data_IF_851674422555
#
_entry.id   IF_851674422555
#
_cell.length_a   1.000
_cell.length_b   1.000
_cell.length_c   1.000
_cell.angle_alpha   90.00
_cell.angle_beta   90.00
_cell.angle_gamma   90.00
#
_symmetry.space_group_name_H-M   'P 1'
#
loop_
_entity.id
_entity.type
_entity.pdbx_description
1 polymer ?
#
# COMPACT_ATOMS: atom_id res chain seq x y z
N UNK A 1 -4.41 -16.39 -4.91
CA UNK A 1 -3.21 -15.51 -5.64
C UNK A 1 -1.89 -15.39 -5.03
N UNK A 2 -1.03 -15.22 -5.24
CA UNK A 2 0.12 -15.42 -4.34
C UNK A 2 0.76 -14.84 -5.00
N UNK A 3 1.25 -13.22 -4.12
CA UNK A 3 2.15 -12.36 -4.25
C UNK A 3 3.27 -12.25 -3.39
N UNK A 4 3.83 -13.66 -3.77
CA UNK A 4 4.93 -14.08 -3.51
C UNK A 4 6.37 -14.81 -4.50
N UNK A 5 7.09 -14.44 -5.02
CA UNK A 5 7.99 -15.44 -5.44
C UNK A 5 8.10 -16.76 -5.19
N UNK A 6 8.21 -17.66 -6.41
CA UNK A 6 8.66 -19.03 -6.01
C UNK A 6 9.96 -19.21 -6.72
N UNK A 7 10.73 -20.22 -5.75
CA UNK A 7 12.04 -20.49 -6.01
C UNK A 7 12.18 -21.35 -7.55
N UNK A 8 11.20 -22.27 -7.64
CA UNK A 8 11.64 -22.86 -9.29
C UNK A 8 11.32 -21.89 -10.34
N UNK A 9 11.05 -20.37 -10.36
CA UNK A 9 10.85 -19.74 -11.31
C UNK A 9 12.18 -18.57 -11.65
N UNK A 10 12.20 -18.29 -12.88
CA UNK A 10 13.36 -16.47 -12.98
C UNK A 10 12.67 -15.58 -12.42
N UNK A 11 13.13 -14.64 -11.41
CA UNK A 11 12.75 -13.68 -10.58
C UNK A 11 12.12 -12.65 -11.66
N UNK A 12 12.12 -12.51 -12.83
CA UNK A 12 11.32 -11.72 -14.24
C UNK A 12 10.20 -12.45 -14.41
N UNK A 13 9.83 -14.34 -14.12
CA UNK A 13 8.90 -14.68 -14.29
C UNK A 13 7.67 -14.60 -13.37
N UNK A 14 8.02 -14.53 -11.89
CA UNK A 14 7.27 -13.79 -11.11
C UNK A 14 6.98 -12.69 -10.98
N UNK A 15 7.65 -11.79 -11.57
CA UNK A 15 6.95 -10.54 -11.53
C UNK A 15 6.02 -10.52 -12.66
N UNK A 16 6.37 -11.08 -13.54
CA UNK A 16 5.14 -10.93 -14.66
C UNK A 16 4.09 -12.04 -14.07
N UNK A 17 4.02 -12.91 -13.83
CA UNK A 17 2.78 -13.93 -13.05
C UNK A 17 2.34 -13.44 -11.95
N UNK A 18 3.02 -12.31 -11.24
CA UNK A 18 2.25 -11.42 -9.84
C UNK A 18 1.56 -10.27 -11.01
N UNK A 19 2.18 -9.79 -11.66
CA UNK A 19 1.42 -8.58 -12.33
C UNK A 19 0.00 -9.00 -12.94
N UNK A 20 0.08 -10.21 -13.84
CA UNK A 20 -1.14 -10.93 -14.18
C UNK A 20 -1.67 -11.58 -13.27
N UNK A 21 -1.90 -11.93 -12.29
CA UNK A 21 -2.65 -12.43 -11.38
C UNK A 21 -3.21 -11.13 -10.47
N UNK A 22 -2.53 -10.16 -10.03
CA UNK A 22 -2.82 -8.69 -9.48
C UNK A 22 -3.74 -8.36 -10.23
N UNK A 23 -3.94 -8.24 -11.89
CA UNK A 23 -5.01 -7.52 -12.94
C UNK A 23 -6.52 -8.33 -13.00
N UNK A 24 -5.95 -9.81 -13.49
CA UNK A 24 -7.20 -10.62 -13.05
C UNK A 24 -7.81 -10.60 -11.72
N UNK A 25 -7.17 -10.00 -10.60
CA UNK A 25 -7.87 -10.01 -9.40
C UNK A 25 -8.72 -8.44 -9.35
N UNK A 26 -8.02 -7.57 -10.04
CA UNK A 26 -8.79 -5.91 -10.08
C UNK A 26 -9.92 -6.15 -10.53
N UNK A 27 -9.84 -7.28 -12.22
CA UNK A 27 -10.75 -7.30 -12.99
C UNK A 27 -12.01 -7.82 -12.51
N UNK A 28 -11.53 -9.27 -11.61
CA UNK A 28 -12.90 -9.95 -10.68
C UNK A 28 -13.44 -9.31 -9.65
N UNK A 29 -12.88 -8.41 -8.96
CA UNK A 29 -13.29 -7.40 -7.88
C UNK A 29 -14.01 -6.53 -8.41
N UNK A 30 -13.64 -5.64 -9.67
CA UNK A 30 -14.78 -4.68 -10.27
C UNK A 30 -15.96 -5.40 -11.61
N UNK A 31 -15.80 -6.78 -11.71
CA UNK A 31 -17.31 -7.26 -11.86
C UNK A 31 -18.07 -7.72 -10.72
N UNK A 32 -17.71 -7.33 -9.74
CA UNK A 32 -19.18 -8.33 -8.70
C UNK A 32 -20.14 -7.25 -8.20
N UNK A 33 -20.86 -7.89 -8.17
CA UNK A 33 -22.75 -7.75 -8.28
C UNK A 33 -23.10 -7.16 -6.72
N UNK A 34 -22.52 -7.82 -5.91
CA UNK A 34 -22.94 -8.06 -4.76
C UNK A 34 -22.68 -6.63 -3.74
N UNK A 35 -21.56 -6.21 -3.60
CA UNK A 35 -20.87 -5.00 -3.26
C UNK A 35 -19.74 -4.10 -4.64
N UNK A 36 -20.24 -2.95 -5.15
CA UNK A 36 -19.47 -2.03 -5.41
C UNK A 36 -18.76 -1.55 -4.85
N UNK A 37 -18.45 -1.58 -3.96
CA UNK A 37 -17.85 -0.64 -2.58
C UNK A 37 -16.72 -1.11 -2.29
N UNK A 38 -17.36 -2.43 -1.95
CA UNK A 38 -15.79 -3.30 -1.77
C UNK A 38 -15.07 -3.79 -2.88
N UNK A 39 -15.89 -4.17 -3.78
CA UNK A 39 -15.19 -4.15 -5.45
C UNK A 39 -14.25 -3.62 -5.74
N UNK A 40 -14.41 -2.04 -5.69
CA UNK A 40 -13.57 -0.98 -5.97
C UNK A 40 -12.84 -0.92 -5.03
N UNK A 41 -12.60 -0.77 -3.74
CA UNK A 41 -11.67 -1.41 -2.41
C UNK A 41 -10.62 -2.07 -2.96
N UNK A 42 -11.17 -3.23 -3.40
CA UNK A 42 -10.30 -4.52 -3.71
C UNK A 42 -9.08 -4.14 -5.22
N UNK A 43 -9.61 -3.61 -6.09
CA UNK A 43 -9.59 -3.20 -6.84
C UNK A 43 -8.73 -2.54 -7.03
N UNK A 44 -8.52 -1.24 -6.14
CA UNK A 44 -7.41 -0.13 -5.75
C UNK A 44 -6.68 -0.50 -4.84
N UNK A 45 -6.31 -2.11 -4.05
CA UNK A 45 -5.23 -2.67 -3.42
C UNK A 45 -4.54 -3.27 -4.45
N UNK A 46 -5.58 -3.97 -5.20
CA UNK A 46 -4.60 -4.33 -6.59
C UNK A 46 -3.40 -3.64 -7.67
N UNK A 47 -4.14 -2.78 -7.77
CA UNK A 47 -3.28 -1.19 -8.34
C UNK A 47 -2.39 -0.98 -8.07
N UNK A 48 -2.42 -0.91 -6.37
CA UNK A 48 -1.31 -0.40 -5.30
C UNK A 48 -0.15 -1.39 -5.10
N UNK A 49 -0.71 -2.96 -5.61
CA UNK A 49 0.52 -4.00 -5.27
C UNK A 49 0.99 -3.81 -6.29
N UNK A 50 0.54 -4.05 -8.12
CA UNK A 50 1.31 -3.48 -9.24
C UNK A 50 2.13 -2.66 -9.34
N UNK A 51 1.56 -1.36 -8.45
CA UNK A 51 2.77 -0.56 -8.78
C UNK A 51 3.74 -0.67 -7.32
N UNK A 52 3.60 -1.53 -6.63
CA UNK A 52 4.58 -2.05 -5.62
C UNK A 52 5.89 -2.60 -6.13
N UNK A 53 5.42 -3.41 -7.59
CA UNK A 53 5.63 -4.89 -7.77
C UNK A 53 7.11 -4.25 -9.23
N UNK A 54 6.49 -3.18 -9.36
CA UNK A 54 6.93 -1.99 -10.42
C UNK A 54 8.39 -1.50 -10.02
N UNK A 55 8.08 -0.75 -8.80
CA UNK A 55 9.05 0.20 -7.92
C UNK A 55 10.21 -0.65 -7.43
N UNK A 56 9.42 -2.03 -7.34
CA UNK A 56 10.71 -2.95 -6.86
C UNK A 56 11.75 -3.10 -8.02
N UNK A 57 11.35 -3.60 -9.28
CA UNK A 57 12.00 -4.25 -10.14
C UNK A 57 12.88 -3.13 -10.88
N UNK A 58 12.43 -1.85 -10.00
CA UNK A 58 12.59 -0.88 -11.36
C UNK A 58 14.29 -0.62 -11.95
N UNK A 59 15.19 -0.98 -11.13
CA UNK A 59 16.43 -1.33 -11.78
C UNK A 59 16.53 -2.04 -13.16
N UNK A 60 15.59 -2.89 -13.06
CA UNK A 60 15.90 -3.80 -14.48
C UNK A 60 14.88 -3.50 -15.72
N UNK A 61 13.42 -2.58 -15.38
CA UNK A 61 12.83 -2.48 -16.08
C UNK A 61 13.18 -1.25 -17.13
N UNK A 62 13.13 -0.68 -18.37
CA UNK A 62 13.51 0.41 -19.12
C UNK A 62 12.37 1.63 -18.41
N UNK A 63 13.07 2.78 -18.46
CA UNK A 63 12.17 3.80 -17.77
C UNK A 63 10.93 4.11 -18.12
N UNK A 64 10.76 3.83 -19.83
CA UNK A 64 9.96 4.18 -20.27
C UNK A 64 8.83 3.10 -19.77
N UNK A 65 8.71 1.64 -19.99
CA UNK A 65 8.38 0.89 -19.46
C UNK A 65 7.87 1.09 -17.99
N UNK A 66 9.00 1.11 -16.95
CA UNK A 66 8.42 1.73 -15.87
C UNK A 66 7.69 2.54 -15.63
N UNK A 67 8.03 4.29 -16.07
CA UNK A 67 6.92 5.00 -16.16
C UNK A 67 5.36 4.59 -17.23
N UNK A 68 5.46 4.45 -17.86
CA UNK A 68 3.90 3.95 -18.85
C UNK A 68 3.37 3.01 -17.83
N UNK A 69 3.71 1.84 -16.96
CA UNK A 69 3.22 1.26 -16.39
C UNK A 69 2.51 1.60 -14.99
N UNK A 70 3.78 2.30 -14.55
CA UNK A 70 3.33 2.87 -13.35
C UNK A 70 2.25 3.95 -13.07
N UNK A 71 2.33 4.84 -14.17
CA UNK A 71 1.26 5.80 -14.82
C UNK A 71 0.05 5.73 -14.80
N UNK A 72 -0.29 4.36 -15.36
CA UNK A 72 -1.52 3.07 -15.55
C UNK A 72 -2.22 3.08 -14.81
N UNK A 73 -1.42 2.21 -13.94
CA UNK A 73 -2.09 1.58 -12.94
C UNK A 73 -2.11 2.84 -11.60
N UNK A 74 -1.57 4.37 -11.71
CA UNK A 74 -1.84 5.13 -10.93
C UNK A 74 -2.99 6.16 -10.93
N UNK A 75 -3.56 6.14 -12.89
CA UNK A 75 -4.42 6.73 -13.06
C UNK A 75 -6.06 5.79 -13.10
N UNK A 76 -5.98 4.55 -12.91
CA UNK A 76 -6.82 3.71 -13.21
C UNK A 76 -7.65 3.82 -11.60
N UNK A 77 -6.26 4.21 -10.79
CA UNK A 77 -6.42 3.98 -9.20
C UNK A 77 -6.92 5.24 -8.82
N UNK A 78 -7.10 5.94 -10.09
CA UNK A 78 -7.65 7.62 -9.44
C UNK A 78 -9.06 7.79 -9.90
N UNK A 79 -9.12 7.18 -11.04
CA UNK A 79 -10.87 6.67 -11.35
C UNK A 79 -11.33 6.85 -10.17
N UNK A 80 -11.14 5.26 -9.53
CA UNK A 80 -11.65 5.14 -8.43
C UNK A 80 -11.34 5.60 -7.28
N UNK A 81 -11.13 6.53 -7.02
CA UNK A 81 -10.53 7.23 -5.94
C UNK A 81 -12.60 7.91 -5.24
N UNK A 82 -12.97 8.78 -6.15
CA UNK A 82 -14.33 9.68 -5.03
C UNK A 82 -14.76 8.90 -4.22
N UNK A 83 -15.63 7.26 -5.14
CA UNK A 83 -16.44 6.34 -4.60
C UNK A 83 -15.71 6.23 -2.95
N UNK A 84 -14.16 5.78 -3.14
CA UNK A 84 -13.81 5.18 -2.28
C UNK A 84 -13.23 5.88 -0.67
N UNK A 85 -12.84 7.41 -1.45
CA UNK A 85 -12.12 8.23 -0.23
C UNK A 85 -13.64 8.59 0.54
N UNK A 86 -14.77 8.84 -0.50
CA UNK A 86 -16.28 9.04 0.50
C UNK A 86 -16.82 7.99 1.51
N UNK A 87 -16.47 6.91 0.98
CA UNK A 87 -16.34 6.00 1.77
C UNK A 87 -15.43 5.56 3.08
N UNK A 88 -14.29 6.27 2.78
CA UNK A 88 -13.05 6.11 4.06
C UNK A 88 -13.81 7.22 4.61
N UNK A 89 -14.80 8.14 4.27
CA UNK A 89 -15.07 9.46 5.68
C UNK A 89 -15.79 8.66 6.85
N UNK A 90 -16.85 7.84 5.71
CA UNK A 90 -18.19 7.23 7.14
C UNK A 90 -17.21 6.34 7.75
N UNK A 91 -16.09 5.45 7.76
CA UNK A 91 -15.38 4.37 8.37
C UNK A 91 -14.68 5.43 9.15
N UNK A 92 -14.26 6.29 8.93
CA UNK A 92 -13.28 6.80 9.99
C UNK A 92 -13.84 7.54 11.07
N UNK A 93 -15.29 8.51 10.50
CA UNK A 93 -16.40 8.63 11.89
C UNK A 93 -17.13 7.62 12.43
N UNK A 94 -16.66 6.34 11.97
CA UNK A 94 -17.84 5.48 12.77
C UNK A 94 -16.67 4.63 13.33
N UNK A 95 -15.52 4.92 13.67
CA UNK A 95 -14.05 4.53 14.30
C UNK A 95 -13.65 5.15 15.19
N UNK A 96 -13.84 6.40 14.87
CA UNK A 96 -13.59 7.63 16.16
C UNK A 96 -14.80 7.33 16.98
N UNK A 97 -15.85 7.25 16.57
CA UNK A 97 -16.66 7.41 17.24
C UNK A 97 -17.08 6.01 18.26
N UNK A 98 -16.57 4.89 18.11
CA UNK A 98 -17.05 3.55 18.84
C UNK A 98 -15.49 3.97 19.55
N UNK A 99 -14.34 4.88 19.54
CA UNK A 99 -13.51 4.68 20.65
C UNK A 99 -13.69 5.68 21.55
N UNK A 100 -14.33 6.39 21.64
CA UNK A 100 -14.92 7.81 22.15
C UNK A 100 -16.18 7.97 21.99
N UNK A 101 -17.07 7.15 22.56
CA UNK A 101 -18.30 6.41 22.19
C UNK A 101 -18.98 7.77 23.39
N UNK A 102 -18.74 7.93 24.55
CA UNK A 102 -19.28 8.61 25.51
C UNK A 102 -19.30 10.81 25.49
N UNK A 103 -18.12 10.43 24.34
CA UNK A 103 -18.00 11.93 23.76
C UNK A 103 -18.49 12.09 22.46
N UNK A 104 -18.88 11.46 21.92
CA UNK A 104 -19.71 11.21 20.26
C UNK A 104 -21.20 10.82 20.12
N UNK A 105 -21.22 9.93 21.24
CA UNK A 105 -23.11 9.15 21.21
C UNK A 105 -24.15 10.08 20.71
N UNK A 106 -23.79 11.26 20.21
CA UNK A 106 -25.26 12.20 20.26
C UNK A 106 -25.86 12.29 18.78
N UNK A 107 -26.94 13.05 19.11
CA UNK A 107 -27.29 13.47 18.02
C UNK A 107 -26.59 14.32 16.47
N UNK A 108 -25.38 14.87 16.73
CA UNK A 108 -24.98 15.47 15.95
C UNK A 108 -24.15 14.79 15.23
N UNK A 109 -23.63 13.44 15.85
CA UNK A 109 -22.52 12.14 15.23
C UNK A 109 -23.93 11.24 13.71
N UNK A 110 -24.98 11.08 14.73
CA UNK A 110 -26.13 10.80 13.99
C UNK A 110 -26.36 11.47 12.44
N UNK A 111 -26.53 13.29 12.90
CA UNK A 111 -26.84 13.67 11.51
C UNK A 111 -25.68 13.95 10.40
N UNK A 112 -24.20 14.18 10.81
CA UNK A 112 -22.93 13.88 10.27
C UNK A 112 -22.48 12.69 9.40
N UNK A 113 -23.40 11.55 9.92
CA UNK A 113 -22.87 10.15 9.58
C UNK A 113 -24.23 9.99 8.39
N UNK A 114 -25.50 10.96 8.31
CA UNK A 114 -26.06 11.05 7.69
C UNK A 114 -25.94 11.49 6.34
N UNK A 115 -25.07 12.82 6.35
CA UNK A 115 -25.42 13.40 5.49
C UNK A 115 -23.62 13.03 4.57
N UNK A 116 -22.96 12.27 5.20
CA UNK A 116 -21.58 11.49 4.69
C UNK A 116 -21.99 10.35 4.39
N UNK A 117 -23.18 9.51 4.61
CA UNK A 117 -23.82 8.68 3.85
C UNK A 117 -24.54 8.73 2.66
N UNK A 118 -25.20 10.00 2.64
CA UNK A 118 -26.00 10.61 1.49
C UNK A 118 -25.25 10.81 0.39
N UNK A 119 -24.19 11.49 0.55
CA UNK A 119 -22.80 12.06 0.07
C UNK A 119 -21.95 11.06 -1.15
N UNK A 120 -21.80 9.99 -0.06
CA UNK A 120 -21.01 8.78 -0.43
C UNK A 120 -22.28 7.74 -1.60
N UNK A 121 -23.77 8.15 -0.94
CA UNK A 121 -24.25 7.09 -1.83
C UNK A 121 -25.16 8.44 -3.36
N UNK A 122 -24.49 9.61 -3.10
CA UNK A 122 -24.28 10.42 -4.41
C UNK A 122 -23.54 9.57 -5.49
N UNK A 123 -22.29 9.89 -5.04
CA UNK A 123 -21.00 9.41 -5.59
C UNK A 123 -20.71 8.49 -5.80
N UNK A 124 -21.45 7.32 -5.26
CA UNK A 124 -21.68 5.77 -5.65
C UNK A 124 -22.77 5.62 -7.09
N UNK A 125 -23.79 6.65 -6.99
CA UNK A 125 -24.95 6.29 -7.98
C UNK A 125 -24.59 6.61 -9.12
N UNK A 126 -23.47 8.23 -9.18
CA UNK A 126 -23.05 8.75 -10.42
C UNK A 126 -21.91 7.85 -11.16
N UNK A 127 -21.02 7.21 -10.20
CA UNK A 127 -20.12 6.08 -11.03
C UNK A 127 -21.41 4.85 -11.47
N UNK A 128 -22.10 4.70 -10.61
CA UNK A 128 -22.98 3.20 -11.61
C UNK A 128 -23.71 3.77 -12.27
N UNK A 129 -24.19 4.92 -12.96
CA UNK A 129 -24.71 5.06 -14.08
C UNK A 129 -24.03 5.68 -15.47
N UNK A 130 -22.18 6.03 -15.12
CA UNK A 130 -21.94 6.43 -15.89
C UNK A 130 -21.02 4.78 -16.85
N UNK A 131 -21.91 3.92 -17.50
CA UNK A 131 -21.46 2.66 -17.94
C UNK A 131 -20.56 2.51 -18.18
N UNK A 132 -20.37 3.64 -19.20
CA UNK A 132 -19.59 3.89 -20.99
C UNK A 132 -18.28 3.82 -19.97
N UNK A 133 -18.00 5.13 -18.60
CA UNK A 133 -16.52 4.49 -17.96
C UNK A 133 -16.54 3.44 -17.71
N UNK A 134 -17.18 3.09 -16.98
CA UNK A 134 -16.73 1.45 -16.40
C UNK A 134 -16.95 0.70 -17.59
N UNK A 135 -17.39 0.23 -18.77
CA UNK A 135 -16.79 -0.36 -19.74
C UNK A 135 -15.19 -0.06 -19.96
N UNK A 136 -15.04 1.12 -20.53
CA UNK A 136 -13.84 1.64 -20.58
C UNK A 136 -12.89 1.52 -19.89
N UNK A 137 -13.01 1.52 -18.18
CA UNK A 137 -12.18 1.26 -17.37
C UNK A 137 -11.52 -0.29 -17.62
N UNK A 138 -13.05 -1.18 -17.53
CA UNK A 138 -12.83 -2.39 -18.15
C UNK A 138 -11.93 -2.83 -19.31
N UNK A 139 -12.44 -2.85 -20.22
CA UNK A 139 -11.75 -3.07 -21.41
C UNK A 139 -9.87 -2.80 -21.58
N UNK A 140 -10.05 -1.28 -20.84
CA UNK A 140 -8.60 -0.58 -20.75
C UNK A 140 -7.79 -1.65 -19.44
N UNK A 141 -8.50 -2.17 -18.57
CA UNK A 141 -7.51 -2.98 -18.06
C UNK A 141 -7.33 -4.70 -18.72
N UNK A 142 -8.17 -5.33 -19.11
CA UNK A 142 -7.90 -6.32 -20.29
C UNK A 142 -7.08 -6.56 -20.67
N UNK A 143 -6.61 -4.91 -21.24
CA UNK A 143 -5.24 -4.77 -22.69
C UNK A 143 -4.26 -4.78 -21.49
N UNK A 144 -4.37 -5.15 -20.39
CA UNK A 144 -2.86 -4.67 -19.48
C UNK A 144 -2.71 -5.92 -19.43
N UNK A 145 -3.01 -7.03 -19.17
CA UNK A 145 -2.34 -8.68 -18.95
C UNK A 145 -1.20 -8.70 -19.76
N UNK A 146 -1.74 -8.92 -21.19
CA UNK A 146 -0.81 -9.40 -22.20
C UNK A 146 0.40 -8.14 -21.87
N UNK A 147 0.33 -6.98 -21.82
CA UNK A 147 1.51 -6.02 -21.82
C UNK A 147 1.95 -6.28 -20.65
N UNK A 148 1.33 -6.56 -19.76
CA UNK A 148 2.71 -7.21 -18.44
C UNK A 148 3.46 -8.62 -18.70
N UNK A 149 2.50 -9.51 -19.05
CA UNK A 149 3.71 -10.76 -19.92
C UNK A 149 4.60 -10.55 -20.50
N UNK A 150 4.50 -9.39 -21.16
CA UNK A 150 5.72 -8.98 -22.24
C UNK A 150 6.51 -7.97 -21.47
N UNK A 151 6.50 -7.77 -19.97
CA UNK A 151 7.62 -6.54 -19.71
C UNK A 151 9.04 -7.63 -19.78
N UNK A 152 9.91 -6.57 -20.38
CA UNK A 152 11.47 -7.11 -20.63
C UNK A 152 12.39 -6.51 -18.97
N UNK A 153 13.13 -7.59 -18.80
CA UNK A 153 13.80 -7.55 -17.19
C UNK A 153 15.22 -7.54 -17.95
N UNK A 154 16.01 -6.37 -17.68
CA UNK A 154 17.60 -6.51 -17.87
C UNK A 154 18.45 -6.17 -17.11
N UNK A 155 18.00 -7.04 -16.29
CA UNK A 155 18.24 -7.10 -14.60
C UNK A 155 18.20 -8.70 -14.15
N UNK A 156 19.13 -9.75 -13.99
CA UNK A 156 18.57 -10.88 -13.27
C UNK A 156 18.63 -10.97 -11.74
N UNK A 157 18.75 -12.28 -11.35
CA UNK A 157 18.73 -12.94 -10.14
C UNK A 157 18.17 -11.52 -8.78
N UNK A 158 18.97 -11.28 -7.97
CA UNK A 158 18.96 -9.97 -6.58
C UNK A 158 19.26 -8.48 -7.55
N UNK A 159 20.10 -8.65 -8.43
CA UNK A 159 20.04 -7.54 -8.89
C UNK A 159 19.00 -6.66 -9.70
N UNK A 160 17.80 -7.52 -9.68
CA UNK A 160 16.53 -6.95 -10.48
C UNK A 160 15.77 -6.22 -9.38
N UNK A 161 16.18 -6.09 -7.99
CA UNK A 161 15.53 -5.58 -7.05
C UNK A 161 16.55 -4.98 -5.92
N UNK A 162 17.42 -4.47 -6.22
CA UNK A 162 18.91 -4.38 -5.44
C UNK A 162 18.14 -2.53 -5.42
N UNK A 163 18.08 -2.14 -6.40
CA UNK A 163 17.81 -0.26 -6.74
C UNK A 163 16.56 -0.18 -6.16
N UNK A 164 15.44 -1.04 -6.35
CA UNK A 164 14.11 -0.57 -5.81
C UNK A 164 14.02 -0.76 -4.30
N UNK A 165 14.46 -1.75 -3.62
CA UNK A 165 14.36 -1.85 -2.61
C UNK A 165 15.61 -0.73 -1.50
N UNK A 166 16.56 -0.45 -2.28
CA UNK A 166 17.64 0.65 -1.70
C UNK A 166 16.66 1.87 -1.59
N UNK A 167 15.92 1.97 -3.07
CA UNK A 167 15.60 3.42 -3.30
C UNK A 167 14.16 3.68 -1.63
N UNK A 168 13.20 2.33 -2.06
CA UNK A 168 12.51 2.67 -1.12
C UNK A 168 12.74 2.39 0.49
N UNK A 169 13.62 2.08 0.76
CA UNK A 169 14.07 1.98 2.53
C UNK A 169 14.22 3.25 2.31
N UNK A 170 15.45 3.83 1.77
CA UNK A 170 16.12 5.11 1.87
C UNK A 170 15.12 6.32 1.65
N UNK A 171 14.35 6.32 1.00
CA UNK A 171 12.93 7.45 1.05
C UNK A 171 12.55 7.39 2.45
N UNK A 172 11.67 5.89 2.91
CA UNK A 172 11.22 5.73 3.85
C UNK A 172 11.97 6.30 5.15
N UNK A 173 13.16 6.04 5.20
CA UNK A 173 14.39 6.87 6.43
C UNK A 173 13.76 8.47 6.19
N UNK A 174 14.16 8.77 4.74
CA UNK A 174 14.44 10.23 5.04
C UNK A 174 12.80 10.67 5.24
N UNK A 175 11.76 10.17 4.48
CA UNK A 175 10.50 10.68 4.90
C UNK A 175 9.83 10.92 6.01
N UNK A 176 10.55 9.30 7.27
CA UNK A 176 10.84 9.56 8.54
C UNK A 176 10.94 10.52 9.48
N UNK A 177 12.75 10.91 8.67
CA UNK A 177 12.94 11.99 9.55
C UNK A 177 12.31 13.49 9.35
N UNK A 178 11.82 13.51 8.24
CA UNK A 178 11.49 14.84 7.89
C UNK A 178 10.27 14.91 8.74
N UNK A 179 9.14 14.06 8.75
CA UNK A 179 7.86 14.23 9.25
C UNK A 179 8.16 13.95 10.83
N UNK A 180 9.09 13.58 11.16
CA UNK A 180 9.34 13.42 12.61
C UNK A 180 9.83 15.31 12.98
N UNK A 181 10.96 15.66 12.33
CA UNK A 181 11.12 16.59 12.48
C UNK A 181 10.16 18.42 12.32
N UNK A 182 9.46 17.92 11.08
CA UNK A 182 8.34 18.53 11.04
C UNK A 182 6.79 17.98 10.86
N UNK A 183 5.90 17.94 11.55
CA UNK A 183 4.85 16.71 11.71
C UNK A 183 4.10 17.17 11.16
N UNK A 184 3.70 17.68 9.89
CA UNK A 184 2.56 17.83 9.04
C UNK A 184 1.53 17.11 8.65
N UNK A 185 0.59 16.60 7.91
CA UNK A 185 -0.24 15.74 7.65
C UNK A 185 0.48 15.27 5.97
N UNK A 186 1.01 15.97 5.11
CA UNK A 186 1.45 16.03 3.90
C UNK A 186 2.44 15.00 4.56
N UNK A 187 3.77 15.49 5.15
CA UNK A 187 5.00 14.81 5.77
C UNK A 187 4.75 13.71 5.97
N UNK A 188 3.57 12.86 6.82
CA UNK A 188 2.94 11.57 7.34
C UNK A 188 2.51 10.65 6.57
N UNK A 189 1.66 11.73 5.25
CA UNK A 189 1.11 10.99 4.20
C UNK A 189 1.92 10.32 3.35
N UNK A 190 3.29 11.15 2.93
CA UNK A 190 3.84 10.84 2.10
C UNK A 190 4.95 9.86 2.81
N UNK A 191 5.17 9.74 3.91
CA UNK A 191 5.63 8.86 4.69
C UNK A 191 5.34 7.55 4.77
N UNK A 192 3.99 7.44 4.51
CA UNK A 192 2.78 6.44 4.71
C UNK A 192 2.82 5.83 3.72
N UNK A 193 2.71 6.25 2.29
CA UNK A 193 3.03 5.99 1.24
C UNK A 193 4.56 4.67 1.08
N UNK A 194 5.67 5.46 1.28
CA UNK A 194 6.93 4.59 1.12
C UNK A 194 6.63 3.00 2.25
N UNK A 195 6.08 3.23 3.55
CA UNK A 195 6.02 2.06 4.49
C UNK A 195 5.34 0.90 3.90
N UNK A 196 3.71 1.81 3.07
CA UNK A 196 3.18 0.48 2.37
C UNK A 196 3.97 0.26 1.41
N UNK A 197 4.64 0.59 0.52
CA UNK A 197 5.25 0.06 -0.65
C UNK A 197 6.47 -1.25 -0.39
N UNK A 198 6.94 -1.13 0.97
CA UNK A 198 7.78 -1.50 1.59
C UNK A 198 7.78 -2.91 2.32
N UNK A 199 5.96 -2.68 2.77
CA UNK A 199 5.64 -3.96 3.17
C UNK A 199 5.02 -4.66 2.04
N UNK A 200 4.84 -4.34 0.94
CA UNK A 200 4.28 -5.26 -0.45
C UNK A 200 5.42 -5.24 -0.99
N UNK A 201 7.10 -5.25 -0.95
CA UNK A 201 7.72 -6.14 -1.21
C UNK A 201 8.63 -6.46 -0.52
N UNK A 202 8.41 -6.67 0.84
CA UNK A 202 8.67 -7.35 1.74
C UNK A 202 7.32 -8.88 1.60
N UNK A 203 6.57 -8.68 0.93
CA UNK A 203 5.55 -9.75 0.87
C UNK A 203 5.65 -10.52 -0.24
N UNK A 204 6.11 -9.92 -1.26
CA UNK A 204 7.03 -10.37 -2.77
C UNK A 204 8.39 -10.94 -2.41
N UNK A 205 9.09 -10.82 -1.56
CA UNK A 205 10.54 -11.51 -1.05
C UNK A 205 10.22 -12.38 0.24
N UNK A 206 8.87 -12.54 0.99
CA UNK A 206 8.41 -13.45 1.60
C UNK A 206 9.71 -14.86 1.91
N UNK A 207 9.08 -15.14 1.14
CA UNK A 207 10.12 -16.50 0.71
C UNK A 207 11.32 -17.00 0.67
N UNK A 208 12.16 -15.60 0.40
CA UNK A 208 13.61 -15.61 1.04
C UNK A 208 13.82 -16.37 2.31
N UNK A 209 13.31 -15.65 3.45
CA UNK A 209 13.14 -15.77 4.86
C UNK A 209 11.89 -16.01 5.51
N UNK A 210 10.89 -16.89 5.27
CA UNK A 210 9.61 -16.71 5.97
C UNK A 210 9.61 -16.28 7.45
N UNK A 211 9.98 -16.61 8.10
CA UNK A 211 10.48 -16.43 9.57
C UNK A 211 10.39 -14.82 9.95
N UNK A 212 11.75 -14.30 9.32
CA UNK A 212 12.33 -13.23 9.67
C UNK A 212 11.54 -12.21 9.02
N UNK A 213 11.09 -12.21 7.66
CA UNK A 213 10.85 -11.48 6.76
C UNK A 213 8.91 -11.21 6.99
N UNK A 214 8.54 -12.25 7.91
CA UNK A 214 6.96 -12.14 8.23
C UNK A 214 6.78 -11.12 9.94
N UNK A 215 8.20 -11.10 10.48
CA UNK A 215 7.70 -10.23 11.17
C UNK A 215 8.30 -8.84 11.06
N UNK A 216 9.14 -8.64 9.96
CA UNK A 216 9.61 -7.38 9.61
C UNK A 216 8.06 -6.55 8.88
N UNK A 217 7.55 -7.35 8.29
CA UNK A 217 5.93 -7.33 7.05
C UNK A 217 5.08 -6.73 8.07
N UNK A 218 5.02 -8.06 9.17
CA UNK A 218 3.85 -7.44 10.62
C UNK A 218 3.91 -5.96 10.83
N UNK A 219 5.33 -5.67 11.26
CA UNK A 219 5.51 -4.54 11.67
C UNK A 219 5.23 -2.84 11.10
N UNK A 220 5.81 -3.49 9.55
CA UNK A 220 5.66 -2.62 8.23
C UNK A 220 4.30 -2.04 8.36
N UNK A 221 3.16 -3.00 8.33
CA UNK A 221 1.51 -3.07 7.96
C UNK A 221 0.78 -2.57 9.11
N UNK A 222 1.09 -2.73 10.47
CA UNK A 222 0.97 -1.79 11.79
C UNK A 222 1.48 -0.22 11.73
N UNK A 223 2.50 -0.28 10.80
CA UNK A 223 3.34 1.01 10.94
C UNK A 223 2.09 1.90 10.04
N UNK A 224 2.06 0.97 8.61
CA UNK A 224 0.85 1.48 7.55
C UNK A 224 -0.30 2.02 8.26
N UNK A 225 -0.81 1.42 8.91
CA UNK A 225 -2.37 1.34 9.16
C UNK A 225 -2.37 2.59 10.50
N UNK A 226 -1.63 2.88 11.39
CA UNK A 226 -1.45 3.78 12.38
C UNK A 226 -1.09 4.76 11.65
N UNK A 227 -0.42 4.80 10.61
CA UNK A 227 -0.31 6.58 9.46
C UNK A 227 -1.31 6.50 8.86
N UNK A 228 -1.98 5.30 8.23
CA UNK A 228 -3.36 5.79 7.69
C UNK A 228 -4.63 5.74 8.23
N UNK A 229 -4.74 5.26 9.34
CA UNK A 229 -6.02 6.25 10.28
C UNK A 229 -5.35 7.62 10.81
N UNK A 230 -4.28 8.13 10.71
CA UNK A 230 -3.85 9.33 11.25
C UNK A 230 -4.50 10.42 10.13
N UNK A 231 -3.84 9.47 8.85
CA UNK A 231 -4.20 10.40 7.55
C UNK A 231 -5.91 10.60 7.61
N UNK A 232 -6.39 8.95 7.52
CA UNK A 232 -8.01 9.33 6.96
C UNK A 232 -8.53 10.42 8.23
N UNK A 233 -8.41 10.08 10.01
CA UNK A 233 -8.54 11.70 10.05
C UNK A 233 -8.15 13.13 9.95
N UNK A 234 -7.45 13.33 9.07
CA UNK A 234 -6.75 14.28 9.12
C UNK A 234 -7.69 15.07 7.77
N UNK A 235 -8.07 13.82 6.46
CA UNK A 235 -8.75 13.78 5.55
C UNK A 235 -10.30 14.70 6.31
N UNK A 236 -10.91 13.78 6.88
CA UNK A 236 -11.90 13.61 7.54
C UNK A 236 -12.08 15.18 8.20
N UNK A 237 -11.10 15.29 8.51
CA UNK A 237 -11.03 17.22 9.32
C UNK A 237 -11.18 18.51 8.29
N UNK A 238 -10.95 17.75 7.41
CA UNK A 238 -10.46 18.91 5.60
C UNK A 238 -11.80 18.61 5.20
N UNK A 239 -12.69 18.14 5.11
CA UNK A 239 -14.24 17.81 4.42
C UNK A 239 -14.81 19.09 4.32
N UNK A 240 -15.36 19.69 3.53
CA UNK A 240 -16.57 20.73 3.94
C UNK A 240 -17.83 20.61 4.61
N UNK A 241 -18.05 19.62 4.67
CA UNK A 241 -19.25 19.02 5.89
C UNK A 241 -18.36 18.93 7.24
N UNK A 242 -17.65 18.75 7.60
CA UNK A 242 -17.04 18.66 8.52
C UNK A 242 -16.83 20.21 9.08
N UNK A 243 -15.73 20.82 7.93
CA UNK A 243 -15.68 22.29 8.04
C UNK A 243 -16.91 23.40 8.10
N UNK A 244 -18.22 23.22 7.87
CA UNK A 244 -19.01 23.84 7.58
C UNK A 244 -20.09 23.64 9.33
N UNK A 245 -19.55 22.75 9.96
CA UNK A 245 -20.11 22.26 11.01
C UNK A 245 -19.28 23.00 12.12
N UNK A 246 -18.19 23.44 12.05
CA UNK A 246 -17.12 24.00 12.99
C UNK A 246 -17.49 25.56 12.74
N UNK A 247 -17.76 25.65 11.61
CA UNK A 247 -17.72 27.24 11.22
C UNK A 247 -19.15 28.23 11.43
N UNK A 248 -20.05 27.15 12.27
CA UNK A 248 -21.82 27.21 12.74
C UNK A 248 -21.44 27.12 14.12
N UNK A 249 -20.33 26.38 15.16
CA UNK A 249 -19.85 27.03 16.02
C UNK A 249 -20.51 25.52 16.91
N UNK A 250 -20.93 24.65 16.01
CA UNK A 250 -21.53 23.15 17.17
C UNK A 250 -20.49 22.05 17.66
N UNK A 251 -21.02 22.37 18.92
CA UNK A 251 -20.55 21.73 19.54
C UNK A 251 -20.09 20.36 20.12
N UNK A 252 -21.02 19.53 19.07
CA UNK A 252 -20.90 18.13 18.31
C UNK A 252 -19.13 18.43 17.51
N UNK A 253 -19.24 19.62 16.99
CA UNK A 253 -18.25 19.77 15.58
C UNK A 253 -17.00 20.02 16.65
N UNK A 254 -16.59 20.80 17.82
CA UNK A 254 -15.57 21.08 18.27
C UNK A 254 -15.27 19.54 19.65
N UNK A 255 -16.34 19.23 19.74
CA UNK A 255 -15.71 17.86 20.12
C UNK A 255 -15.54 16.87 19.17
N UNK A 256 -16.01 16.94 18.12
CA UNK A 256 -15.07 15.94 17.07
C UNK A 256 -13.96 16.31 16.76
N UNK A 257 -13.65 17.45 16.69
CA UNK A 257 -12.20 17.83 16.46
C UNK A 257 -11.36 18.11 17.39
N UNK A 258 -11.34 17.76 18.59
CA UNK A 258 -10.57 17.67 19.52
C UNK A 258 -10.54 16.34 20.06
N UNK A 259 -11.20 15.45 19.80
CA UNK A 259 -10.99 13.92 19.90
C UNK A 259 -10.29 13.40 18.68
N UNK A 260 -10.73 13.99 17.28
CA UNK A 260 -9.81 13.32 16.58
C UNK A 260 -8.12 14.61 16.45
N UNK A 261 -8.46 15.17 16.76
CA UNK A 261 -6.63 15.70 16.86
C UNK A 261 -5.91 14.69 18.33
N UNK A 262 -6.83 14.53 19.32
CA UNK A 262 -6.14 13.94 20.16
C UNK A 262 -5.96 12.38 20.15
N UNK A 263 -6.51 11.65 18.79
CA UNK A 263 -5.78 10.67 18.30
C UNK A 263 -5.12 10.42 17.27
N UNK A 264 -5.23 11.54 16.69
CA UNK A 264 -4.09 11.37 15.58
C UNK A 264 -2.76 11.39 16.15
N UNK A 265 -2.42 12.73 17.42
CA UNK A 265 -1.20 12.91 18.39
C UNK A 265 -1.02 11.26 18.51
N UNK A 266 -1.93 11.07 19.32
CA UNK A 266 -1.36 9.18 19.95
C UNK A 266 -1.26 8.03 18.57
N UNK A 267 -1.70 8.57 17.33
CA UNK A 267 -1.19 7.40 16.34
C UNK A 267 0.12 7.66 16.01
N UNK A 268 0.24 9.62 15.71
CA UNK A 268 1.46 9.56 15.50
C UNK A 268 2.98 9.22 16.58
N UNK A 269 2.72 9.41 18.26
CA UNK A 269 3.41 8.83 18.81
C UNK A 269 3.78 7.47 18.89
N UNK A 270 2.45 6.70 18.71
CA UNK A 270 2.67 5.36 18.75
C UNK A 270 3.69 4.83 17.07
N UNK A 271 3.28 5.28 16.69
CA UNK A 271 4.41 5.01 15.07
C UNK A 271 5.58 5.34 14.84
N UNK A 272 6.28 6.06 16.41
CA UNK A 272 7.56 6.08 16.42
C UNK A 272 8.40 4.94 16.43
N UNK A 273 8.05 4.45 17.70
CA UNK A 273 8.84 2.93 18.31
C UNK A 273 9.00 1.55 16.99
N UNK A 274 8.02 1.72 16.00
CA UNK A 274 8.10 0.54 14.93
C UNK A 274 8.61 0.94 13.92
N UNK A 275 8.52 2.73 13.83
CA UNK A 275 9.44 3.35 12.59
C UNK A 275 10.75 2.63 13.05
N UNK A 276 11.37 3.20 14.38
CA UNK A 276 12.46 3.06 14.92
C UNK A 276 13.47 1.27 14.40
N UNK A 277 12.26 0.40 14.83
CA UNK A 277 12.74 -0.48 14.20
C UNK A 277 13.09 -1.03 12.94
N UNK A 278 11.95 -0.51 12.45
CA UNK A 278 12.11 -0.70 10.53
C UNK A 278 13.23 -0.56 9.91
N UNK A 279 13.39 1.25 10.67
CA UNK A 279 14.56 1.87 10.24
C UNK A 279 16.14 2.40 10.46
N UNK A 280 15.85 0.77 11.39
CA UNK A 280 17.47 1.28 12.03
C UNK A 280 18.70 0.75 11.17
N UNK A 281 18.51 0.06 10.13
CA UNK A 281 19.91 -0.05 9.13
C UNK A 281 19.57 1.15 8.37
N UNK A 282 21.12 1.07 7.71
CA UNK A 282 21.16 2.13 5.97
C UNK A 282 20.33 1.11 5.25
N UNK A 283 20.30 1.80 4.24
CA UNK A 283 19.69 1.30 3.00
C UNK A 283 20.46 0.32 2.36
N UNK A 284 22.09 0.66 2.33
CA UNK A 284 22.58 -0.23 1.92
C UNK A 284 22.94 -1.63 2.73
N UNK A 285 22.46 -1.80 4.19
CA UNK A 285 22.75 -2.95 4.92
C UNK A 285 21.08 -3.57 4.94
N UNK A 286 20.49 -3.07 4.70
CA UNK A 286 19.34 -3.47 4.86
C UNK A 286 18.89 -4.16 3.24
N UNK A 287 19.45 -3.85 2.25
CA UNK A 287 19.65 -4.25 0.68
C UNK A 287 20.44 -5.61 0.90
N UNK A 288 21.67 -5.76 1.17
CA UNK A 288 23.16 -6.40 1.88
C UNK A 288 22.75 -7.51 2.37
N UNK A 289 21.74 -7.64 3.24
CA UNK A 289 21.09 -8.45 4.15
C UNK A 289 19.99 -9.44 3.41
N UNK A 290 19.31 -8.57 2.64
CA UNK A 290 17.91 -8.94 1.72
C UNK A 290 18.93 -9.65 0.51
N UNK A 291 20.36 -10.13 0.05
CA UNK A 291 20.96 -10.27 -1.37
C UNK A 291 21.35 -11.24 -0.42
N UNK A 292 21.88 -11.84 0.62
CA UNK A 292 22.30 -12.76 1.73
C UNK A 292 21.01 -13.79 1.86
N UNK A 293 19.82 -13.19 2.02
CA UNK A 293 18.50 -14.32 2.39
C UNK A 293 18.33 -14.82 0.73
N UNK A 294 18.34 -13.88 -0.43
CA UNK A 294 18.51 -14.94 -1.77
C UNK A 294 19.37 -15.79 -1.57
N UNK A 295 20.60 -15.71 -1.66
CA UNK A 295 21.91 -16.28 -1.91
C UNK A 295 21.55 -17.42 -1.02
N UNK A 296 21.05 -17.75 0.25
CA UNK A 296 20.32 -18.96 0.60
C UNK A 296 18.83 -19.36 0.43
N UNK A 297 18.48 -18.64 0.03
CA UNK A 297 16.84 -19.23 -1.20
C UNK A 297 16.83 -20.07 -1.76
N UNK A 298 17.52 -19.48 -3.11
CA UNK A 298 17.79 -20.50 -4.12
C UNK A 298 18.48 -21.83 -3.79
N UNK A 299 18.13 -23.43 -4.28
CA UNK A 299 18.45 -24.39 -4.02
C UNK A 299 20.28 -24.40 -5.15
N UNK A 300 20.68 -25.11 -3.92
CA UNK A 300 21.87 -24.94 -4.30
C UNK A 300 22.98 -25.85 -5.29
N UNK A 301 21.94 -26.05 -6.20
CA UNK A 301 21.81 -27.17 -7.39
C UNK A 301 23.07 -26.81 -8.30
N UNK A 302 23.80 -25.46 -8.08
CA UNK A 302 24.91 -25.33 -8.87
C UNK A 302 26.47 -24.52 -8.31
N UNK A 303 26.22 -24.37 -6.72
CA UNK A 303 27.78 -24.03 -6.52
C UNK A 303 27.78 -24.67 -5.29
N UNK A 304 27.71 -25.86 -5.09
CA UNK A 304 28.97 -26.66 -4.20
C UNK A 304 30.05 -26.40 -4.76
N UNK A 305 31.38 -25.72 -4.43
CA UNK A 305 32.37 -25.97 -4.55
C UNK A 305 33.02 -27.23 -4.68
N UNK A 306 33.22 -28.21 -5.86
CA UNK A 306 34.30 -29.31 -5.52
C UNK A 306 34.79 -29.18 -4.25
N UNK A 307 35.26 -29.72 -3.85
CA UNK A 307 36.38 -29.25 -2.72
C UNK A 307 35.94 -29.82 -0.75
N UNK A 308 34.99 -30.31 -0.70
CA UNK A 308 35.21 -31.31 0.17
C UNK A 308 34.63 -32.83 0.18
N UNK A 309 35.49 -33.62 -0.89
CA UNK A 309 35.30 -34.90 -0.56
C UNK A 309 36.48 -34.82 0.72
N UNK A 310 35.74 -35.04 1.43
CA UNK A 310 36.48 -35.32 3.28
C UNK A 310 37.44 -36.66 2.72
N UNK A 311 38.75 -36.38 2.64
CA UNK A 311 39.66 -37.38 2.65
C UNK A 311 39.21 -38.96 3.66
N UNK A 312 39.16 -39.60 2.83
CA UNK A 312 38.92 -41.00 3.46
C UNK A 312 40.60 -41.32 3.43
N UNK A 313 40.92 -41.88 4.43
CA UNK A 313 41.89 -42.93 4.25
C UNK A 313 43.86 -42.00 5.24
N UNK A 314 43.65 -42.12 6.56
CA UNK A 314 43.84 -43.29 7.17
C UNK A 314 44.48 -43.48 8.64
#
# INVERSE_FOLDING_TARGET
>A
MNFTLVPEEPPSDSMRRIAAEQIEGAIAQLRRKDDLNEGIHEARKHFKRIRALLRLARGGLSPETYDSENQFFRDLGRQLSPVRDSAVYIETLDLIRNRYSAQLADESYLRLRERLVSEHRAVLNEFTRDVEQQELLFHTLQRAKPRANDWKYYESEFSLFRSGLRRIYGRGRAEKAAALAQPTTERFHAWRKRVKYLWHHLQVLLPLWPGQLRVLARNCDRLADRLGEEHDLAVLLETPVVKSMVDTDSEGALRLFSVASRERERLRRAAIPLAQRIYVESAGRFVDRMEGYWLAYRPHTHFLPHGFSGRGEQ
#
